data_IF_266358479571
#
_entry.id   IF_266358479571
#
_cell.length_a   1.000
_cell.length_b   1.000
_cell.length_c   1.000
_cell.angle_alpha   90.00
_cell.angle_beta   90.00
_cell.angle_gamma   90.00
#
_symmetry.space_group_name_H-M   'P 1'
#
loop_
_entity.id
_entity.type
_entity.pdbx_description
1 polymer ?
#
# COMPACT_ATOMS: atom_id res chain seq x y z
N UNK A 1 -12.47 8.21 -4.04
CA UNK A 1 -11.70 6.70 -4.19
C UNK A 1 -13.08 5.36 -4.04
N UNK A 2 -13.12 4.79 -5.19
CA UNK A 2 -13.94 3.80 -4.93
C UNK A 2 -13.36 2.76 -4.35
N UNK A 3 -14.25 1.69 -4.01
CA UNK A 3 -13.75 0.09 -3.55
C UNK A 3 -12.93 -0.37 -3.83
N UNK A 4 -12.68 -0.40 -5.64
CA UNK A 4 -11.95 -0.88 -6.22
C UNK A 4 -11.09 -0.75 -6.29
N UNK A 5 -10.46 0.30 -6.05
CA UNK A 5 -8.92 1.17 -5.86
C UNK A 5 -8.30 1.04 -4.61
N UNK A 6 -9.26 0.72 -3.17
CA UNK A 6 -9.23 0.11 -2.56
C UNK A 6 -8.33 -1.43 -2.42
N UNK A 7 -9.12 -2.20 -3.04
CA UNK A 7 -8.90 -3.25 -3.19
C UNK A 7 -7.44 -3.39 -3.70
N UNK A 8 -7.47 -2.78 -5.07
CA UNK A 8 -6.21 -2.84 -6.02
C UNK A 8 -4.94 -2.53 -4.95
N UNK A 9 -4.73 -1.68 -4.20
CA UNK A 9 -4.11 -1.23 -3.04
C UNK A 9 -3.34 -2.45 -1.95
N UNK A 10 -4.68 -3.23 -1.58
CA UNK A 10 -4.22 -4.55 -0.67
C UNK A 10 -3.88 -5.26 -1.77
N UNK A 11 -3.67 -5.58 -3.10
CA UNK A 11 -3.78 -6.51 -3.75
C UNK A 11 -1.97 -6.71 -4.34
N UNK A 12 -1.53 -5.16 -4.19
CA UNK A 12 -0.44 -4.85 -4.76
C UNK A 12 0.67 -4.84 -3.05
N UNK A 13 0.02 -4.35 -2.14
CA UNK A 13 0.51 -4.81 -0.57
C UNK A 13 0.93 -6.06 -0.34
N UNK A 14 0.08 -6.98 -1.16
CA UNK A 14 -0.09 -8.31 -0.97
C UNK A 14 1.27 -8.67 -1.75
N UNK A 15 1.41 -8.51 -2.94
CA UNK A 15 1.80 -8.59 -3.80
C UNK A 15 3.65 -8.32 -3.52
N UNK A 16 3.45 -7.00 -2.70
CA UNK A 16 4.77 -6.64 -2.21
C UNK A 16 5.15 -7.23 -1.03
N UNK A 17 4.86 -7.75 -0.39
CA UNK A 17 5.18 -8.87 0.61
C UNK A 17 5.37 -10.33 0.13
N UNK A 18 4.58 -10.75 -0.61
CA UNK A 18 4.81 -11.81 -1.45
C UNK A 18 6.52 -11.71 -2.08
N UNK A 19 6.68 -10.85 -2.84
CA UNK A 19 8.04 -10.45 -3.70
C UNK A 19 8.94 -10.37 -2.40
N UNK A 20 9.05 -9.73 -0.84
CA UNK A 20 10.30 -10.01 0.24
C UNK A 20 10.72 -11.17 0.14
N UNK A 21 9.77 -13.08 0.03
CA UNK A 21 10.30 -14.08 0.07
C UNK A 21 11.09 -14.71 -0.92
N UNK A 22 11.40 -13.83 -2.04
CA UNK A 22 11.91 -14.56 -3.51
C UNK A 22 13.31 -14.28 -3.04
N UNK A 23 14.34 -15.00 -3.33
CA UNK A 23 15.73 -14.96 -3.02
C UNK A 23 16.29 -13.95 -4.47
N UNK A 24 16.15 -12.76 -3.84
CA UNK A 24 16.80 -11.57 -5.07
C UNK A 24 17.53 -10.47 -3.94
N UNK A 25 18.35 -9.91 -5.00
CA UNK A 25 19.01 -8.79 -3.85
C UNK A 25 18.30 -7.62 -3.48
N UNK A 26 18.49 -7.66 -1.86
CA UNK A 26 17.64 -6.37 -1.22
C UNK A 26 17.71 -5.14 -1.58
N UNK A 27 18.40 -4.54 -2.27
CA UNK A 27 18.35 -3.69 -3.18
C UNK A 27 17.28 -3.39 -4.29
N UNK A 28 16.63 -4.85 -4.66
CA UNK A 28 15.44 -4.41 -5.70
C UNK A 28 14.23 -4.44 -4.56
N UNK A 29 14.74 -5.33 -3.60
CA UNK A 29 12.96 -5.21 -2.63
C UNK A 29 12.85 -3.73 -2.22
N UNK A 30 13.67 -3.43 -1.59
CA UNK A 30 13.71 -1.75 -0.98
C UNK A 30 13.63 -0.72 -2.05
N UNK A 31 14.13 -1.04 -3.46
CA UNK A 31 13.69 -0.22 -4.70
C UNK A 31 11.97 -0.28 -4.62
N UNK A 32 11.31 -1.48 -4.47
CA UNK A 32 10.02 -1.86 -5.14
C UNK A 32 9.16 -1.18 -3.63
N UNK A 33 10.11 -1.09 -2.81
CA UNK A 33 9.13 -1.00 -1.52
C UNK A 33 8.89 0.36 -1.12
N UNK A 34 10.19 1.42 -1.84
CA UNK A 34 9.75 2.96 -1.81
C UNK A 34 9.06 3.17 -3.30
N UNK A 35 9.52 2.48 -3.79
CA UNK A 35 8.39 3.38 -5.06
C UNK A 35 6.98 2.90 -4.92
N UNK A 36 6.39 1.85 -4.53
CA UNK A 36 4.95 1.52 -4.31
C UNK A 36 4.22 1.88 -3.29
N UNK A 37 4.79 1.77 -1.74
CA UNK A 37 4.49 1.86 -0.70
C UNK A 37 3.69 2.98 -0.24
N UNK A 38 4.18 4.39 -0.97
CA UNK A 38 3.43 5.63 -0.35
C UNK A 38 1.95 5.64 -1.35
N UNK A 39 1.82 5.18 -1.93
CA UNK A 39 1.05 4.92 -3.02
C UNK A 39 -0.45 3.94 -2.14
N UNK A 40 0.40 2.83 -1.95
CA UNK A 40 -0.54 1.81 -1.14
C UNK A 40 -1.17 2.42 0.11
N UNK A 41 -0.04 3.15 1.23
CA UNK A 41 -0.47 3.63 2.14
C UNK A 41 -1.74 5.10 2.03
N UNK A 42 -1.34 6.09 1.02
CA UNK A 42 -2.77 6.90 1.10
C UNK A 42 -3.69 6.69 -0.09
N UNK A 43 -3.70 5.42 -1.03
CA UNK A 43 -5.07 4.41 -0.91
C UNK A 43 -5.77 4.62 0.06
N UNK A 44 -4.70 3.53 0.85
CA UNK A 44 -5.75 2.99 2.12
C UNK A 44 -6.57 3.69 3.29
N UNK A 45 -5.43 4.78 3.36
CA UNK A 45 -5.82 5.74 4.66
C UNK A 45 -6.92 6.56 3.25
N UNK A 46 -7.57 6.63 2.14
CA UNK A 46 -8.06 7.67 1.87
C UNK A 46 -9.38 6.96 1.80
N UNK A 47 -9.01 5.54 1.35
CA UNK A 47 -10.62 4.70 1.66
C UNK A 47 -10.92 4.49 2.83
N UNK A 48 -10.33 4.42 3.99
CA UNK A 48 -10.63 4.15 5.17
C UNK A 48 -11.74 5.73 5.92
N UNK A 49 -11.32 7.29 5.39
CA UNK A 49 -11.24 8.27 5.34
C UNK A 49 -13.12 8.16 4.86
N UNK A 50 -12.71 7.73 3.26
CA UNK A 50 -14.19 7.72 2.44
C UNK A 50 -15.41 6.73 3.35
N UNK A 51 -14.76 5.75 4.00
CA UNK A 51 -16.08 4.88 4.55
C UNK A 51 -16.42 5.82 5.63
N UNK A 52 -15.98 6.73 6.13
CA UNK A 52 -16.25 7.45 7.31
C UNK A 52 -15.53 7.50 8.47
N UNK A 53 -14.21 6.90 8.13
CA UNK A 53 -13.35 7.13 9.41
C UNK A 53 -13.06 7.93 9.60
N UNK A 54 -12.31 8.45 11.14
CA UNK A 54 -12.26 10.00 11.43
C UNK A 54 -10.73 9.75 10.90
N UNK A 55 -10.03 11.03 11.02
CA UNK A 55 -8.86 11.05 10.19
C UNK A 55 -7.65 11.45 11.89
N UNK A 56 -7.16 10.23 11.71
CA UNK A 56 -6.38 9.73 12.94
C UNK A 56 -5.35 10.06 12.40
N UNK A 57 -4.34 10.63 11.28
CA UNK A 57 -3.36 11.05 10.72
C UNK A 57 -3.22 12.32 10.34
N UNK A 58 -3.89 13.18 11.09
CA UNK A 58 -3.90 14.50 10.88
C UNK A 58 -3.27 15.36 12.32
N UNK A 59 -1.99 15.84 12.22
CA UNK A 59 -1.29 16.57 13.13
C UNK A 59 -2.14 18.17 13.18
#
# INVERSE_FOLDING_TARGET
MTMDEIAEAIDTLDSLIAALSMQMPDSLHVKALRESLPNVRDAIKSGYLAAGGENMWAD
#
